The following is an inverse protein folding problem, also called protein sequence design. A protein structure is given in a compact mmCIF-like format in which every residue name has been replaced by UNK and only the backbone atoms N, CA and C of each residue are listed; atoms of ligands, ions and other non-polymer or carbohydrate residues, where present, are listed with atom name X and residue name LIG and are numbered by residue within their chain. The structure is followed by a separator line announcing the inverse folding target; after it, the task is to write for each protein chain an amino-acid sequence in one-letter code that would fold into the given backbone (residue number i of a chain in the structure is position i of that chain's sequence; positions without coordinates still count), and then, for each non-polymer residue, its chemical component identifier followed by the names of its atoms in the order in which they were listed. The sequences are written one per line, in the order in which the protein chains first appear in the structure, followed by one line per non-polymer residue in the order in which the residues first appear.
data_IF_003257314196
#
_entry.id   IF_003257314196
#
_cell.length_a   1.000
_cell.length_b   1.000
_cell.length_c   1.000
_cell.angle_alpha   90.00
_cell.angle_beta   90.00
_cell.angle_gamma   90.00
#
_symmetry.space_group_name_H-M   'P 1'
#
loop_
_entity.id
_entity.type
_entity.pdbx_description
1 polymer ?
#
# COMPACT_ATOMS: atom_id res chain seq x y z
N UNK A 1 -37.61 -42.96 -32.36
CA UNK A 1 -36.22 -42.27 -33.13
C UNK A 1 -36.49 -41.36 -33.22
N UNK A 2 -35.67 -40.13 -32.46
CA UNK A 2 -34.03 -39.59 -32.70
C UNK A 2 -34.55 -38.84 -33.99
N UNK A 3 -33.99 -37.44 -33.91
CA UNK A 3 -33.69 -36.70 -33.08
C UNK A 3 -34.27 -35.07 -33.68
N UNK A 4 -34.56 -34.07 -33.53
CA UNK A 4 -33.41 -33.20 -32.64
C UNK A 4 -34.15 -32.18 -31.89
N UNK A 5 -33.92 -31.70 -30.51
CA UNK A 5 -33.99 -30.17 -29.70
C UNK A 5 -32.70 -30.18 -28.65
N UNK A 6 -31.89 -29.65 -29.82
CA UNK A 6 -30.67 -28.72 -28.91
C UNK A 6 -30.21 -27.44 -29.11
N UNK A 7 -30.62 -26.34 -28.82
CA UNK A 7 -29.90 -25.19 -29.18
C UNK A 7 -30.30 -24.26 -28.27
N UNK A 8 -31.21 -24.38 -26.90
CA UNK A 8 -31.12 -23.21 -26.05
C UNK A 8 -31.01 -23.34 -24.33
N UNK A 9 -29.96 -23.78 -24.13
CA UNK A 9 -28.95 -24.60 -23.27
C UNK A 9 -27.30 -23.82 -22.72
N UNK A 10 -27.70 -22.72 -23.34
CA UNK A 10 -25.65 -22.74 -23.16
C UNK A 10 -25.55 -20.74 -22.52
N UNK A 11 -26.63 -20.60 -22.87
CA UNK A 11 -26.47 -19.01 -21.90
C UNK A 11 -26.80 -18.36 -20.48
N UNK A 12 -27.04 -19.71 -19.51
CA UNK A 12 -27.29 -19.47 -18.16
C UNK A 12 -26.07 -19.29 -17.55
N UNK A 13 -24.66 -20.43 -18.01
CA UNK A 13 -23.37 -20.32 -16.91
C UNK A 13 -22.46 -19.36 -16.71
N UNK A 14 -22.94 -18.45 -17.42
CA UNK A 14 -22.35 -16.73 -17.26
C UNK A 14 -22.46 -16.34 -15.67
N UNK A 15 -23.12 -16.51 -14.82
CA UNK A 15 -23.89 -15.50 -14.55
C UNK A 15 -23.54 -15.99 -12.84
N UNK A 16 -22.65 -16.75 -12.47
CA UNK A 16 -22.00 -17.27 -11.18
C UNK A 16 -20.29 -16.96 -11.50
N UNK A 17 -19.64 -16.45 -12.60
CA UNK A 17 -18.37 -15.97 -12.40
C UNK A 17 -18.63 -14.68 -11.64
N UNK A 18 -19.09 -14.65 -10.31
CA UNK A 18 -18.70 -13.78 -9.38
C UNK A 18 -17.42 -12.93 -9.66
N UNK A 19 -17.03 -11.97 -10.07
CA UNK A 19 -15.35 -11.78 -10.55
C UNK A 19 -15.69 -10.75 -8.73
N UNK A 20 -14.32 -11.53 -8.41
CA UNK A 20 -14.18 -10.69 -6.92
C UNK A 20 -14.09 -9.35 -7.48
N UNK A 21 -14.62 -8.37 -7.16
CA UNK A 21 -14.24 -7.18 -7.50
C UNK A 21 -13.30 -6.51 -6.19
N UNK A 22 -12.07 -7.18 -6.39
CA UNK A 22 -10.72 -6.18 -5.93
C UNK A 22 -11.15 -5.09 -5.49
N UNK A 23 -11.37 -4.02 -4.75
CA UNK A 23 -11.68 -3.02 -3.92
C UNK A 23 -10.36 -2.13 -4.59
N UNK A 24 -10.23 -1.24 -5.77
CA UNK A 24 -8.93 -0.54 -6.10
C UNK A 24 -9.58 1.02 -4.81
N UNK A 25 -8.40 1.62 -4.55
CA UNK A 25 -8.52 3.11 -3.96
C UNK A 25 -6.97 3.29 -4.57
N UNK A 26 -7.42 5.20 -4.67
CA UNK A 26 -6.43 5.98 -4.62
C UNK A 26 -5.67 6.69 -3.37
N UNK A 27 -5.14 7.08 -2.83
CA UNK A 27 -4.83 7.82 -1.51
C UNK A 27 -3.73 9.28 -1.78
N UNK A 28 -3.49 9.88 -0.79
CA UNK A 28 -2.27 10.83 -0.85
C UNK A 28 -2.85 11.08 0.41
N UNK A 29 -1.51 11.46 0.95
CA UNK A 29 -0.63 11.40 2.57
C UNK A 29 0.11 12.69 2.69
N UNK A 30 -0.19 12.99 3.76
CA UNK A 30 0.82 14.48 4.45
C UNK A 30 1.23 13.65 5.67
N UNK A 31 2.55 13.87 5.35
CA UNK A 31 3.26 13.45 6.71
C UNK A 31 3.77 14.89 7.45
N UNK A 32 4.00 14.08 8.91
CA UNK A 32 5.05 15.08 9.98
C UNK A 32 6.38 14.74 9.65
N UNK A 33 7.05 15.67 10.05
CA UNK A 33 8.71 15.54 10.13
C UNK A 33 9.12 13.86 10.72
N UNK A 34 10.10 13.69 9.90
CA UNK A 34 10.92 11.70 9.96
C UNK A 34 11.37 12.36 11.28
N UNK A 35 10.90 11.12 12.52
CA UNK A 35 11.75 11.04 13.78
C UNK A 35 12.65 10.62 13.48
N UNK A 36 14.32 10.91 13.04
CA UNK A 36 15.33 10.18 12.82
C UNK A 36 15.78 9.08 13.93
N UNK A 37 15.90 8.24 14.12
CA UNK A 37 16.55 7.14 14.98
C UNK A 37 18.38 6.62 14.25
N UNK A 38 19.40 7.29 14.79
CA UNK A 38 20.23 6.66 14.18
C UNK A 38 20.83 5.24 14.36
N UNK A 39 22.26 4.97 13.87
CA UNK A 39 22.79 3.49 13.47
C UNK A 39 23.98 3.60 13.39
N UNK A 40 24.87 2.20 13.10
CA UNK A 40 26.12 2.58 12.29
C UNK A 40 26.22 3.53 11.42
N UNK A 41 27.94 4.16 11.15
CA UNK A 41 27.91 4.45 10.05
C UNK A 41 28.38 3.62 9.13
N UNK A 42 28.13 3.64 7.78
CA UNK A 42 28.58 2.86 6.36
C UNK A 42 29.89 3.33 6.25
N UNK A 43 30.78 2.31 5.54
CA UNK A 43 31.68 2.40 4.57
C UNK A 43 31.17 3.56 4.07
N UNK A 44 32.34 4.81 4.20
CA UNK A 44 32.06 5.80 3.13
C UNK A 44 31.33 7.04 3.70
N UNK A 45 30.69 6.95 4.99
CA UNK A 45 30.63 8.00 6.19
C UNK A 45 29.21 8.30 6.12
N UNK A 46 27.77 7.66 5.49
CA UNK A 46 26.34 7.25 5.16
C UNK A 46 26.02 6.80 6.58
N UNK A 47 25.46 7.26 7.66
CA UNK A 47 24.83 6.53 8.34
C UNK A 47 23.76 5.78 8.09
N UNK A 48 23.51 4.51 8.55
CA UNK A 48 22.44 3.45 8.93
C UNK A 48 21.24 4.11 9.51
N UNK A 49 20.07 4.33 8.55
CA UNK A 49 18.76 5.17 9.13
C UNK A 49 17.62 4.35 9.73
N UNK A 50 17.13 4.20 10.68
CA UNK A 50 15.97 4.02 11.10
C UNK A 50 14.85 6.02 11.24
N UNK A 51 13.76 5.72 10.90
CA UNK A 51 12.73 6.81 11.34
C UNK A 51 11.38 6.08 12.06
N UNK A 52 10.29 6.90 12.50
CA UNK A 52 9.31 6.65 12.75
C UNK A 52 8.28 8.24 12.04
N UNK A 53 7.28 8.00 11.64
CA UNK A 53 6.99 8.85 10.94
C UNK A 53 5.60 9.01 11.14
N UNK A 54 4.66 9.76 11.43
CA UNK A 54 2.99 9.79 11.53
C UNK A 54 2.49 10.60 10.46
N UNK A 55 1.30 10.59 9.72
CA UNK A 55 0.90 11.31 8.88
C UNK A 55 -0.97 11.13 8.70
N UNK A 56 -1.60 11.98 7.97
CA UNK A 56 -2.79 11.63 7.50
C UNK A 56 -3.00 11.55 6.60
N UNK A 57 -4.07 10.66 5.64
CA UNK A 57 -4.22 10.26 4.42
C UNK A 57 -5.84 10.37 3.86
N UNK A 58 -5.82 10.67 2.83
CA UNK A 58 -7.17 10.89 2.03
C UNK A 58 -7.42 9.64 0.81
N UNK A 59 -8.03 8.64 1.49
CA UNK A 59 -8.24 7.55 0.36
C UNK A 59 -9.59 7.36 -0.82
N UNK A 60 -9.81 7.20 -1.87
CA UNK A 60 -10.86 7.45 -2.39
C UNK A 60 -10.83 6.30 -3.41
N UNK A 61 -11.79 5.50 -3.07
CA UNK A 61 -12.48 4.20 -4.10
C UNK A 61 -13.34 4.37 -5.50
N UNK A 62 -12.99 3.13 -6.23
CA UNK A 62 -13.65 3.65 -7.48
C UNK A 62 -14.71 4.27 -7.74
N UNK A 63 -15.84 3.99 -6.73
CA UNK A 63 -17.15 4.34 -6.59
C UNK A 63 -16.90 6.16 -6.07
N UNK A 64 -15.87 6.73 -5.70
CA UNK A 64 -15.72 8.06 -5.44
C UNK A 64 -15.97 8.21 -3.91
N UNK A 65 -16.65 6.98 -3.23
CA UNK A 65 -16.22 7.44 -1.63
C UNK A 65 -15.09 7.50 -1.47
N UNK A 66 -14.75 8.91 -0.37
CA UNK A 66 -13.23 8.94 0.47
C UNK A 66 -13.64 8.92 2.01
N UNK A 67 -13.03 8.03 2.06
CA UNK A 67 -12.37 7.76 3.52
C UNK A 67 -10.98 8.62 3.71
N UNK A 68 -11.19 9.09 5.62
CA UNK A 68 -9.81 9.99 5.91
C UNK A 68 -9.01 9.13 7.47
N UNK A 69 -8.44 9.42 7.26
CA UNK A 69 -7.76 8.27 8.61
C UNK A 69 -6.00 8.91 8.77
N UNK A 70 -5.30 8.25 9.88
CA UNK A 70 -3.73 8.49 10.39
C UNK A 70 -3.01 7.49 10.15
N UNK A 71 -1.98 7.73 9.65
CA UNK A 71 -1.02 6.49 9.74
C UNK A 71 0.31 6.78 10.43
N UNK A 72 0.77 5.67 11.21
CA UNK A 72 2.06 5.92 11.81
C UNK A 72 3.17 4.38 11.10
N UNK A 73 4.43 5.02 10.53
CA UNK A 73 5.10 4.07 9.77
C UNK A 73 6.35 4.28 11.12
N UNK A 74 7.26 2.89 10.96
CA UNK A 74 8.43 2.66 10.91
C UNK A 74 9.08 2.56 9.91
N UNK A 75 10.17 3.11 9.43
CA UNK A 75 10.92 2.85 8.31
C UNK A 75 12.08 2.66 8.95
N UNK A 76 12.89 1.47 8.20
CA UNK A 76 15.02 0.94 8.09
C UNK A 76 15.50 1.14 7.25
N UNK A 77 16.10 2.06 6.71
CA UNK A 77 17.38 1.55 5.89
C UNK A 77 18.01 0.17 6.08
N UNK A 78 18.37 -0.55 4.69
CA UNK A 78 18.97 -1.82 4.62
C UNK A 78 20.43 -1.36 4.17
N UNK A 79 20.98 -2.65 4.15
CA UNK A 79 22.51 -2.58 3.46
C UNK A 79 22.18 -2.54 2.03
N UNK A 80 23.57 -2.23 1.29
CA UNK A 80 24.00 -2.08 0.11
C UNK A 80 23.30 -3.90 -0.57
N UNK A 81 22.60 -3.93 -2.19
CA UNK A 81 22.77 -5.63 -2.29
C UNK A 81 21.37 -6.17 -2.14
N UNK A 82 21.09 -5.30 -1.09
CA UNK A 82 19.09 -5.95 -1.00
C UNK A 82 18.00 -5.46 -1.90
N UNK A 83 16.56 -6.22 -2.23
CA UNK A 83 15.54 -5.83 -2.66
C UNK A 83 15.45 -4.24 -2.87
N UNK A 84 15.18 -3.86 -1.64
CA UNK A 84 15.05 -2.67 -1.45
C UNK A 84 15.91 -1.53 -0.46
N UNK A 85 16.48 -0.29 -0.33
CA UNK A 85 16.69 0.32 0.02
C UNK A 85 16.74 0.73 1.40
N UNK A 86 14.95 0.28 1.55
CA UNK A 86 13.85 1.04 2.82
C UNK A 86 13.11 -0.07 3.22
N UNK A 87 12.54 -0.33 4.04
CA UNK A 87 11.40 -1.17 4.68
C UNK A 87 10.85 -0.12 5.82
N UNK A 88 9.52 -0.13 4.92
CA UNK A 88 8.43 0.49 6.13
C UNK A 88 7.28 -0.82 6.70
N UNK A 89 7.30 -0.40 8.27
CA UNK A 89 6.19 -1.32 8.33
C UNK A 89 5.11 0.01 9.24
N UNK A 90 4.01 -0.03 8.78
CA UNK A 90 2.88 1.21 8.79
C UNK A 90 1.40 0.65 9.60
N UNK A 91 0.87 1.08 10.31
CA UNK A 91 -0.33 0.88 10.79
C UNK A 91 -1.50 2.14 10.28
N UNK A 92 -2.62 2.25 9.77
CA UNK A 92 -3.43 3.39 9.61
C UNK A 92 -4.76 3.33 10.74
N UNK A 93 -5.50 4.08 10.67
CA UNK A 93 -6.72 4.55 11.66
C UNK A 93 -7.26 5.06 10.84
N UNK A 94 -8.58 4.68 10.79
CA UNK A 94 -9.85 5.43 10.09
C UNK A 94 -11.02 5.11 11.20
N UNK A 95 -12.28 5.72 10.99
CA UNK A 95 -13.63 5.85 11.97
C UNK A 95 -13.90 4.29 11.84
N UNK A 96 -13.56 3.33 12.71
CA UNK A 96 -13.90 2.46 13.51
C UNK A 96 -12.92 1.17 13.01
N UNK A 97 -12.16 1.13 12.17
CA UNK A 97 -10.97 0.70 10.98
C UNK A 97 -9.91 1.07 11.41
N UNK A 98 -8.91 -0.12 10.74
CA UNK A 98 -7.51 -0.15 11.27
C UNK A 98 -6.87 -1.23 10.34
N UNK A 99 -5.98 -0.78 9.72
CA UNK A 99 -4.89 -1.52 8.69
C UNK A 99 -3.48 -2.06 9.02
N UNK A 100 -2.61 -2.82 8.78
CA UNK A 100 -1.53 -2.81 8.87
C UNK A 100 -0.78 -3.03 7.31
N UNK A 101 0.27 -1.90 7.13
CA UNK A 101 0.69 -2.30 5.49
C UNK A 101 2.52 -2.55 6.12
N UNK A 102 2.87 -3.36 4.66
CA UNK A 102 4.32 -3.38 5.00
C UNK A 102 4.99 -3.04 3.43
N UNK A 103 6.09 -1.96 3.15
CA UNK A 103 6.51 -1.55 2.25
C UNK A 103 8.06 -2.14 2.16
N UNK A 104 8.30 -2.19 0.88
CA UNK A 104 9.50 -2.18 0.12
C UNK A 104 9.96 -1.06 -0.73
N UNK A 105 10.68 -0.08 -0.29
CA UNK A 105 11.02 1.56 -0.89
C UNK A 105 12.80 1.43 -1.86
N UNK A 106 12.70 2.04 -2.92
CA UNK A 106 13.80 2.30 -3.73
C UNK A 106 14.09 3.79 -4.07
N UNK A 107 15.24 4.26 -3.90
CA UNK A 107 15.35 5.79 -4.62
C UNK A 107 15.09 5.53 -6.12
N UNK A 108 14.15 6.74 -6.49
CA UNK A 108 13.77 7.23 -8.18
C UNK A 108 14.86 8.29 -8.36
N UNK A 109 15.85 7.42 -9.06
CA UNK A 109 16.66 8.69 -9.16
C UNK A 109 18.52 8.69 -8.57
N UNK A 110 18.63 9.72 -8.37
CA UNK A 110 20.33 9.66 -8.02
C UNK A 110 19.83 9.77 -5.96
N UNK A 111 20.46 8.75 -5.12
CA UNK A 111 20.19 9.34 -3.63
C UNK A 111 20.23 10.44 -3.01
N UNK A 112 19.75 10.76 -2.73
CA UNK A 112 19.65 12.45 -1.84
C UNK A 112 18.49 12.61 -1.15
N UNK A 113 18.98 13.98 -0.67
CA UNK A 113 17.67 14.79 0.32
C UNK A 113 16.32 14.69 0.12
N UNK A 114 16.34 14.98 -1.23
CA UNK A 114 15.24 15.11 -2.31
C UNK A 114 15.11 14.00 -3.19
N UNK A 115 15.46 13.31 -3.07
CA UNK A 115 15.17 12.17 -3.72
C UNK A 115 14.13 11.29 -3.39
N UNK A 116 12.66 11.23 -4.60
CA UNK A 116 11.80 10.40 -4.42
C UNK A 116 12.11 8.75 -3.97
N UNK A 117 11.13 8.28 -3.36
CA UNK A 117 10.92 6.86 -3.18
C UNK A 117 9.62 6.37 -3.67
N UNK A 118 10.26 5.19 -4.45
CA UNK A 118 9.19 4.18 -5.43
C UNK A 118 9.25 2.94 -4.63
N UNK A 119 7.61 2.75 -3.84
CA UNK A 119 7.47 1.68 -2.28
C UNK A 119 6.80 0.54 -3.44
N UNK A 120 6.26 -0.59 -3.01
CA UNK A 120 5.49 -1.80 -3.44
C UNK A 120 5.18 -2.15 -1.86
N UNK A 121 3.94 -2.59 -1.67
CA UNK A 121 3.79 -3.12 -0.49
C UNK A 121 2.54 -3.95 -0.30
N UNK A 122 1.88 -4.57 0.52
CA UNK A 122 1.22 -5.69 1.10
C UNK A 122 0.47 -4.78 2.60
N UNK A 123 -0.64 -4.94 2.53
CA UNK A 123 -2.20 -4.10 3.26
C UNK A 123 -2.84 -5.35 3.86
N UNK A 124 -3.21 -5.54 4.82
CA UNK A 124 -4.34 -6.02 5.96
C UNK A 124 -5.22 -5.58 6.59
N UNK A 125 -6.20 -5.59 6.67
CA UNK A 125 -7.45 -5.34 7.33
C UNK A 125 -7.29 -5.68 8.57
N UNK A 126 -7.38 -5.52 10.15
CA UNK A 126 -7.46 -5.78 11.47
C UNK A 126 -8.19 -5.60 11.88
N UNK A 127 -9.59 -4.48 11.62
CA UNK A 127 -10.68 -4.09 11.72
C UNK A 127 -11.94 -3.25 11.45
N UNK A 128 -12.80 -2.83 11.27
CA UNK A 128 -13.88 -2.18 10.36
C UNK A 128 -14.26 -3.91 9.69
N UNK A 129 -14.56 -3.41 8.13
CA UNK A 129 -15.21 -4.01 6.64
C UNK A 129 -14.62 -4.58 6.43
N UNK A 130 -13.09 -4.24 6.11
CA UNK A 130 -11.82 -4.52 5.46
C UNK A 130 -11.19 -5.67 6.42
N UNK A 131 -12.26 -6.30 7.83
CA UNK A 131 -11.04 -7.20 8.63
C UNK A 131 -10.90 -8.63 7.92
N UNK A 132 -9.68 -8.88 7.97
CA UNK A 132 -9.35 -10.26 7.22
C UNK A 132 -9.11 -10.19 5.75
N UNK A 133 -9.45 -9.19 5.30
CA UNK A 133 -8.82 -9.25 3.66
C UNK A 133 -7.41 -8.42 3.70
N UNK A 134 -6.90 -8.91 2.38
CA UNK A 134 -5.34 -8.35 2.25
C UNK A 134 -5.64 -7.66 0.98
N UNK A 135 -4.35 -7.25 0.68
CA UNK A 135 -4.34 -6.41 -0.11
C UNK A 135 -2.66 -5.90 -1.01
N UNK A 136 -2.60 -5.89 -2.23
CA UNK A 136 -1.01 -4.94 -2.58
C UNK A 136 -1.05 -3.08 -2.72
N UNK A 137 -0.51 -2.98 -2.26
CA UNK A 137 -0.41 -1.20 -3.03
C UNK A 137 0.95 -0.51 -3.30
N UNK A 138 0.91 0.53 -3.93
CA UNK A 138 2.41 0.88 -4.52
C UNK A 138 2.22 2.77 -3.95
N UNK A 139 3.42 3.13 -3.41
CA UNK A 139 3.49 4.25 -2.89
C UNK A 139 4.41 4.93 -3.70
N UNK A 140 4.30 6.59 -4.03
CA UNK A 140 5.36 7.02 -4.57
C UNK A 140 5.51 8.61 -3.29
N UNK A 141 6.75 8.23 -3.15
CA UNK A 141 6.85 9.21 -2.05
C UNK A 141 8.14 10.47 -2.40
N UNK A 142 7.06 11.61 -2.60
CA UNK A 142 7.48 12.63 -3.26
C UNK A 142 8.12 14.03 -3.44
N UNK A 143 8.05 14.11 -1.82
CA UNK A 143 8.38 15.45 -1.06
C UNK A 143 8.68 14.93 0.55
N UNK A 144 9.09 15.88 1.24
CA UNK A 144 9.51 15.51 2.55
C UNK A 144 8.34 14.94 3.44
N UNK A 145 7.15 16.71 2.87
CA UNK A 145 5.67 16.09 3.64
C UNK A 145 4.96 15.62 2.75
N UNK A 146 4.60 14.66 1.77
CA UNK A 146 3.87 14.30 0.71
C UNK A 146 4.36 13.08 0.26
N UNK A 147 3.35 11.84 0.15
CA UNK A 147 2.98 10.68 -0.93
C UNK A 147 1.56 10.97 -1.19
N UNK A 148 1.76 9.57 -2.63
CA UNK A 148 0.30 8.93 -2.93
C UNK A 148 0.51 8.05 -3.56
N UNK A 149 -0.56 7.46 -3.86
CA UNK A 149 -0.40 5.89 -4.26
C UNK A 149 -1.42 5.24 -4.73
N UNK A 150 -1.46 3.91 -4.79
CA UNK A 150 -2.55 3.02 -5.32
C UNK A 150 -2.70 1.95 -4.73
N UNK A 151 -4.07 0.94 -4.03
CA UNK A 151 -3.90 0.01 -3.92
C UNK A 151 -5.22 -0.84 -4.26
N UNK A 152 -5.23 -2.50 -4.33
CA UNK A 152 -6.21 -3.05 -4.37
C UNK A 152 -6.63 -4.11 -3.56
N UNK A 153 -7.52 -4.29 -2.71
CA UNK A 153 -7.80 -5.46 -1.81
C UNK A 153 -8.33 -6.35 -2.64
N UNK A 154 -7.97 -7.74 -2.33
CA UNK A 154 -7.97 -9.39 -2.36
C UNK A 154 -8.95 -10.02 -1.65
N UNK A 155 -10.11 -10.57 -2.33
CA UNK A 155 -10.95 -11.23 -1.62
C UNK A 155 -11.99 -10.82 -0.69
N UNK A 156 -13.26 -11.54 -0.07
CA UNK A 156 -14.04 -11.36 0.50
C UNK A 156 -14.07 -12.56 1.26
#
# INVERSE_FOLDING_TARGET
MKKFAIGAAVAASMLFGGTAFGQSFTYDVTWEPVETVGGMDRPGGTQYGGGVVDGTYVSSVSDGTTSTGSVRCVGMDQPDGEIFDIHLACTTTEAGASASLIYGCNFIGERGPDAALGCVGSIQGKTGETKGRTGGLTMEWYSETKSRGTGQWYGE
#
